data_IF_388060780428
#
_entry.id   IF_388060780428
#
_cell.length_a   1.000
_cell.length_b   1.000
_cell.length_c   1.000
_cell.angle_alpha   90.00
_cell.angle_beta   90.00
_cell.angle_gamma   90.00
#
_symmetry.space_group_name_H-M   'P 1'
#
loop_
_entity.id
_entity.type
_entity.pdbx_description
1 polymer ?
#
# COMPACT_ATOMS: atom_id res chain seq x y z
N UNK A 1 -5.24 71.14 60.21
CA UNK A 1 -6.42 71.55 59.98
C UNK A 1 -7.04 71.61 58.80
N UNK A 2 -7.91 70.76 58.22
CA UNK A 2 -9.08 70.28 59.17
C UNK A 2 -9.19 68.56 58.61
N UNK A 3 -9.89 68.17 59.46
CA UNK A 3 -10.85 66.40 59.10
C UNK A 3 -12.11 66.54 57.77
N UNK A 4 -12.10 65.52 56.88
CA UNK A 4 -13.15 64.61 57.97
C UNK A 4 -12.67 63.17 56.27
N UNK A 5 -12.90 62.41 57.57
CA UNK A 5 -12.62 60.82 56.31
C UNK A 5 -14.68 59.94 56.51
N UNK A 6 -14.87 58.95 55.93
CA UNK A 6 -15.85 58.03 55.40
C UNK A 6 -16.74 58.71 54.74
N UNK A 7 -17.57 58.14 54.01
CA UNK A 7 -17.89 56.76 54.00
C UNK A 7 -18.78 56.83 52.18
N UNK A 8 -19.14 55.38 51.61
CA UNK A 8 -18.79 53.69 51.92
C UNK A 8 -19.08 53.37 50.47
N UNK A 9 -18.64 51.99 49.54
CA UNK A 9 -19.45 50.90 49.13
C UNK A 9 -19.99 51.52 47.80
N UNK A 10 -19.83 50.64 46.77
CA UNK A 10 -19.76 49.13 46.65
C UNK A 10 -18.70 49.11 44.71
N UNK A 11 -18.81 47.61 44.71
CA UNK A 11 -18.44 46.96 43.39
C UNK A 11 -17.24 47.63 42.48
N UNK A 12 -16.10 47.14 41.79
CA UNK A 12 -16.56 45.65 41.18
C UNK A 12 -15.61 44.55 41.58
N UNK A 13 -15.76 43.19 40.69
CA UNK A 13 -14.20 42.47 40.69
C UNK A 13 -13.77 42.41 39.71
N UNK A 14 -12.39 42.29 39.41
CA UNK A 14 -11.88 41.01 38.31
C UNK A 14 -10.03 41.15 39.01
N UNK A 15 -10.09 39.88 38.78
CA UNK A 15 -8.69 38.98 39.12
C UNK A 15 -7.80 38.43 37.83
N UNK A 16 -7.15 39.74 37.10
CA UNK A 16 -6.25 39.67 36.18
C UNK A 16 -4.86 38.47 36.00
N UNK A 17 -5.78 36.99 36.47
CA UNK A 17 -4.57 36.12 36.14
C UNK A 17 -3.71 35.71 35.14
N UNK A 18 -2.90 36.75 35.06
CA UNK A 18 -1.63 36.25 33.69
C UNK A 18 -1.38 35.29 34.23
N UNK A 19 -1.85 34.29 32.70
CA UNK A 19 -1.71 32.84 32.49
C UNK A 19 -0.20 33.06 31.80
N UNK A 20 0.58 32.05 31.36
CA UNK A 20 2.13 32.60 30.84
C UNK A 20 1.74 30.80 30.09
N UNK A 21 1.38 30.84 28.66
CA UNK A 21 1.04 29.77 28.34
C UNK A 21 2.42 29.29 27.60
N UNK A 22 2.68 28.46 28.09
CA UNK A 22 3.89 27.56 27.35
C UNK A 22 3.06 27.29 25.82
N UNK A 23 3.41 28.30 24.95
CA UNK A 23 3.62 27.86 23.17
C UNK A 23 3.82 26.23 23.25
N UNK A 24 2.90 25.34 22.96
CA UNK A 24 2.97 24.28 22.08
C UNK A 24 3.61 24.16 20.87
N UNK A 25 4.30 23.32 20.39
CA UNK A 25 4.70 23.06 19.05
C UNK A 25 3.45 23.37 17.99
N UNK A 26 3.17 24.10 17.14
CA UNK A 26 2.21 23.95 16.28
C UNK A 26 2.30 23.01 15.24
N UNK A 27 1.98 22.14 15.29
CA UNK A 27 1.88 20.81 14.78
C UNK A 27 0.77 21.25 13.34
N UNK A 28 1.03 21.06 12.34
CA UNK A 28 0.33 21.25 10.68
C UNK A 28 -0.83 20.97 10.89
N UNK A 29 -1.70 21.82 10.89
CA UNK A 29 -3.28 21.35 10.97
C UNK A 29 -3.68 21.06 9.19
N UNK A 30 -2.93 19.85 8.97
CA UNK A 30 -3.54 19.23 8.13
C UNK A 30 -5.23 18.82 8.29
N UNK A 31 -6.21 19.03 7.33
CA UNK A 31 -7.62 18.64 6.97
C UNK A 31 -8.03 16.79 7.32
N UNK A 32 -7.85 16.92 8.47
CA UNK A 32 -8.63 15.79 8.84
C UNK A 32 -8.43 14.32 8.58
N UNK A 33 -7.59 13.47 9.77
CA UNK A 33 -8.07 11.94 9.75
C UNK A 33 -8.89 11.15 8.87
N UNK A 34 -9.09 9.89 8.51
CA UNK A 34 -10.19 9.46 8.21
C UNK A 34 -11.04 9.37 9.71
N UNK A 35 -12.46 9.18 9.35
CA UNK A 35 -13.26 8.68 10.82
C UNK A 35 -13.49 7.33 10.67
N UNK A 36 -12.84 6.85 12.14
CA UNK A 36 -12.32 5.33 12.33
C UNK A 36 -13.55 5.04 12.75
N UNK A 37 -13.90 5.75 13.84
CA UNK A 37 -15.36 5.57 14.39
C UNK A 37 -16.66 5.00 13.51
N UNK A 38 -17.35 4.14 13.47
CA UNK A 38 -18.72 3.91 12.76
C UNK A 38 -19.64 4.38 12.55
N UNK A 39 -20.23 5.81 12.25
CA UNK A 39 -20.97 6.01 12.25
C UNK A 39 -22.29 5.73 11.40
N UNK A 40 -21.62 4.74 10.11
CA UNK A 40 -22.48 4.15 9.44
C UNK A 40 -23.03 2.80 10.28
N UNK A 41 -22.70 2.35 11.44
CA UNK A 41 -22.88 1.02 12.05
C UNK A 41 -22.40 -0.09 11.19
N UNK A 42 -21.43 -0.17 10.58
CA UNK A 42 -20.92 -1.51 9.84
C UNK A 42 -20.59 -2.29 10.70
N UNK A 43 -20.92 -2.98 11.81
CA UNK A 43 -20.55 -3.42 13.04
C UNK A 43 -20.90 -5.15 12.33
N UNK A 44 -19.74 -5.61 11.52
CA UNK A 44 -19.62 -7.23 11.47
C UNK A 44 -18.28 -7.88 12.31
N UNK A 45 -18.54 -8.88 12.59
CA UNK A 45 -17.88 -9.84 13.25
C UNK A 45 -16.88 -10.30 12.28
N UNK A 46 -15.74 -10.53 12.23
CA UNK A 46 -15.06 -11.68 11.94
C UNK A 46 -14.28 -12.79 13.11
N UNK A 47 -13.94 -13.51 12.62
CA UNK A 47 -14.11 -14.88 13.25
C UNK A 47 -12.71 -14.13 14.00
N UNK A 48 -12.76 -14.25 15.77
CA UNK A 48 -11.69 -14.62 16.89
C UNK A 48 -10.46 -14.93 15.77
N UNK A 49 -9.09 -14.10 15.96
CA UNK A 49 -8.01 -15.21 15.22
C UNK A 49 -7.69 -16.64 15.76
N UNK A 50 -7.31 -17.28 14.83
CA UNK A 50 -7.37 -19.10 15.04
C UNK A 50 -6.32 -19.00 16.60
N UNK A 51 -6.39 -19.89 17.46
CA UNK A 51 -5.90 -20.56 18.73
C UNK A 51 -4.46 -20.18 18.62
N UNK A 52 -3.85 -20.67 17.56
CA UNK A 52 -2.80 -20.74 16.76
C UNK A 52 -2.14 -19.72 15.58
N UNK A 53 -2.33 -18.14 15.67
CA UNK A 53 -2.01 -17.92 14.41
C UNK A 53 -0.75 -18.37 13.77
N UNK A 54 -0.28 -18.95 12.16
CA UNK A 54 0.59 -19.56 12.17
C UNK A 54 1.41 -18.36 11.76
N UNK A 55 2.61 -18.13 11.70
CA UNK A 55 3.70 -17.59 11.29
C UNK A 55 4.16 -17.62 10.07
N UNK A 56 4.51 -17.28 9.33
CA UNK A 56 5.33 -17.54 7.88
C UNK A 56 6.50 -18.35 8.67
N UNK A 57 6.66 -19.32 7.70
CA UNK A 57 8.21 -20.56 7.74
C UNK A 57 9.59 -19.89 7.62
N UNK A 58 10.24 -20.10 8.13
CA UNK A 58 11.44 -19.18 7.86
C UNK A 58 12.50 -20.18 6.91
N UNK A 59 12.01 -21.75 6.40
CA UNK A 59 12.63 -22.76 5.41
C UNK A 59 12.43 -21.83 4.12
N UNK A 60 12.93 -22.17 2.98
CA UNK A 60 12.42 -22.14 1.22
C UNK A 60 11.58 -23.19 1.20
N UNK A 61 10.49 -22.48 0.48
CA UNK A 61 9.54 -23.68 0.50
C UNK A 61 10.03 -23.30 -1.60
N UNK A 62 9.35 -24.68 -1.63
CA UNK A 62 9.74 -24.95 -3.45
C UNK A 62 8.32 -24.77 -4.22
N UNK A 63 7.93 -24.46 -5.58
CA UNK A 63 6.57 -24.85 -6.32
C UNK A 63 6.79 -25.64 -7.59
N UNK A 64 5.52 -25.45 -8.30
CA UNK A 64 5.86 -25.64 -9.57
C UNK A 64 6.29 -26.80 -10.11
N UNK A 65 6.67 -26.98 -11.40
CA UNK A 65 7.33 -28.60 -11.83
C UNK A 65 8.24 -28.96 -11.31
N UNK A 66 8.56 -30.60 -11.40
CA UNK A 66 9.84 -30.90 -10.89
C UNK A 66 10.74 -31.02 -12.42
N UNK A 67 11.70 -30.57 -12.77
CA UNK A 67 12.42 -31.15 -14.12
C UNK A 67 14.04 -31.56 -13.85
N UNK A 68 13.80 -31.70 -14.59
CA UNK A 68 15.76 -32.98 -14.53
C UNK A 68 17.02 -31.90 -14.89
N UNK A 69 17.83 -31.72 -14.48
CA UNK A 69 19.59 -31.15 -14.63
C UNK A 69 20.17 -31.95 -15.68
N UNK A 70 20.92 -31.07 -16.71
CA UNK A 70 22.14 -31.87 -17.04
C UNK A 70 22.62 -33.34 -16.99
N UNK A 71 22.56 -34.05 -15.38
CA UNK A 71 23.43 -34.20 -14.69
C UNK A 71 22.20 -35.75 -14.40
N UNK A 72 20.69 -35.45 -14.37
CA UNK A 72 19.68 -36.32 -14.50
C UNK A 72 19.37 -36.13 -12.71
N UNK A 73 19.71 -35.20 -12.64
CA UNK A 73 18.75 -35.24 -10.72
C UNK A 73 17.21 -34.38 -10.79
N UNK A 74 16.60 -34.47 -10.42
CA UNK A 74 15.22 -33.77 -10.18
C UNK A 74 15.49 -32.77 -9.07
N UNK A 75 15.13 -31.01 -9.77
CA UNK A 75 15.45 -30.13 -9.55
C UNK A 75 13.84 -29.12 -8.93
N UNK A 76 13.59 -28.40 -8.07
CA UNK A 76 12.21 -27.59 -8.53
C UNK A 76 12.94 -26.10 -8.95
N UNK A 77 12.71 -25.16 -9.25
CA UNK A 77 13.61 -24.52 -9.95
C UNK A 77 13.03 -22.83 -9.55
N UNK A 78 11.69 -23.20 -9.35
CA UNK A 78 11.09 -21.62 -8.73
C UNK A 78 10.85 -22.11 -6.85
N UNK A 79 11.01 -21.15 -6.10
CA UNK A 79 11.29 -21.05 -4.96
C UNK A 79 11.01 -20.05 -4.26
N UNK A 80 10.70 -19.73 -3.02
CA UNK A 80 10.78 -18.63 -1.89
C UNK A 80 11.01 -18.96 -0.83
N UNK A 81 11.45 -17.74 0.03
CA UNK A 81 11.11 -17.77 1.42
C UNK A 81 10.31 -16.70 1.50
N UNK A 82 9.32 -16.80 2.90
CA UNK A 82 8.98 -15.52 3.49
C UNK A 82 9.42 -14.83 4.12
N UNK A 83 8.83 -13.62 4.31
CA UNK A 83 9.67 -12.65 5.24
C UNK A 83 9.53 -12.95 6.45
N UNK A 84 10.36 -12.81 7.82
CA UNK A 84 10.05 -12.90 9.19
C UNK A 84 9.57 -11.09 9.79
N UNK A 85 9.88 -10.06 8.77
CA UNK A 85 9.46 -8.84 8.92
C UNK A 85 10.21 -8.39 9.90
N UNK A 86 11.12 -8.92 10.47
CA UNK A 86 12.29 -8.59 11.46
C UNK A 86 14.00 -7.66 11.24
N UNK A 87 13.85 -7.58 10.02
CA UNK A 87 15.11 -6.45 9.39
C UNK A 87 14.97 -4.97 9.62
N UNK A 88 14.99 -4.55 8.38
CA UNK A 88 14.88 -2.77 7.96
C UNK A 88 13.40 -2.98 7.73
N UNK A 89 12.95 -1.67 8.59
CA UNK A 89 11.35 -0.85 7.81
C UNK A 89 11.74 0.22 7.19
N UNK A 90 11.53 0.16 5.57
CA UNK A 90 11.31 1.04 4.85
C UNK A 90 10.15 1.26 3.89
N UNK A 91 9.58 2.68 3.72
CA UNK A 91 8.47 2.69 3.23
C UNK A 91 9.10 4.20 2.31
N UNK A 92 7.91 3.69 0.56
CA UNK A 92 8.17 5.21 -0.24
C UNK A 92 6.39 5.15 -0.29
N UNK A 93 6.13 6.24 -0.70
CA UNK A 93 4.62 6.60 -0.08
C UNK A 93 3.94 7.78 -1.25
N UNK A 94 3.13 7.72 -2.00
CA UNK A 94 3.65 8.50 -4.01
C UNK A 94 1.43 9.04 -3.52
N UNK A 95 1.75 10.28 -3.50
CA UNK A 95 0.44 10.73 -3.37
C UNK A 95 0.26 12.11 -4.50
N UNK A 96 -0.67 11.36 -5.72
CA UNK A 96 -0.60 13.13 -6.96
C UNK A 96 -2.44 13.56 -7.27
N UNK A 97 -2.43 14.75 -6.62
CA UNK A 97 -3.49 15.56 -6.49
C UNK A 97 -4.06 16.10 -8.60
N UNK A 98 -2.57 16.18 -9.08
CA UNK A 98 -2.71 16.55 -10.67
C UNK A 98 -3.39 17.87 -10.35
N UNK A 99 -2.68 19.31 -9.33
CA UNK A 99 -3.12 20.25 -9.31
C UNK A 99 -3.10 21.09 -10.70
N UNK A 100 -4.51 21.66 -11.26
CA UNK A 100 -4.67 22.53 -12.12
C UNK A 100 -4.48 21.52 -14.11
N UNK A 101 -4.45 20.13 -13.59
CA UNK A 101 -4.66 19.44 -14.99
C UNK A 101 -5.90 19.41 -15.31
N UNK A 102 -6.09 18.64 -16.39
CA UNK A 102 -7.87 18.36 -17.12
C UNK A 102 -8.22 17.56 -16.04
N UNK A 103 -7.79 17.08 -15.44
CA UNK A 103 -8.37 15.93 -14.50
C UNK A 103 -7.58 15.82 -12.78
N UNK A 104 -7.98 16.87 -12.00
CA UNK A 104 -7.47 17.05 -10.89
C UNK A 104 -8.16 15.73 -9.37
N UNK A 105 -7.56 15.31 -9.05
CA UNK A 105 -7.72 14.96 -8.16
C UNK A 105 -7.91 15.13 -6.81
N UNK A 106 -8.06 15.18 -5.72
CA UNK A 106 -8.44 15.76 -3.65
C UNK A 106 -7.84 14.95 -2.92
N UNK A 107 -8.40 13.34 -3.20
CA UNK A 107 -7.74 12.48 -1.93
C UNK A 107 -6.06 12.26 -2.04
N UNK A 108 -5.60 12.42 -2.84
CA UNK A 108 -4.53 11.12 -2.67
C UNK A 108 -3.36 11.55 -1.84
N UNK A 109 -3.12 13.00 -1.55
CA UNK A 109 -1.69 13.69 -0.53
C UNK A 109 -2.56 13.11 0.71
N UNK A 110 -4.32 12.99 1.11
CA UNK A 110 -4.82 12.80 2.32
C UNK A 110 -4.32 11.38 2.55
N UNK A 111 -4.46 10.59 1.34
CA UNK A 111 -4.44 9.12 1.37
C UNK A 111 -3.06 8.56 2.18
N UNK A 112 -2.13 9.17 1.78
CA UNK A 112 -0.23 9.09 1.73
C UNK A 112 -0.55 9.69 3.37
N UNK A 113 -0.83 10.33 3.74
CA UNK A 113 -0.89 10.76 5.04
C UNK A 113 -1.49 9.74 5.97
N UNK A 114 -2.46 9.37 5.70
CA UNK A 114 -3.16 8.64 6.47
C UNK A 114 -2.44 7.09 6.89
N UNK A 115 -1.68 6.84 5.82
CA UNK A 115 -0.93 5.69 5.31
C UNK A 115 0.42 5.77 6.05
N UNK A 116 1.26 6.75 6.23
CA UNK A 116 2.08 7.27 6.85
C UNK A 116 2.24 7.47 8.38
N UNK A 117 1.27 7.77 8.94
CA UNK A 117 0.82 7.73 10.25
C UNK A 117 0.18 6.03 10.50
N UNK A 118 -0.60 5.81 9.84
CA UNK A 118 -0.82 4.29 10.47
C UNK A 118 0.44 3.53 9.77
N UNK A 119 1.21 3.47 9.38
CA UNK A 119 2.90 2.75 9.29
C UNK A 119 3.56 3.26 10.40
N UNK A 120 3.79 3.98 11.22
CA UNK A 120 4.29 4.88 12.09
C UNK A 120 3.45 4.01 13.79
N UNK A 121 2.24 4.65 13.55
CA UNK A 121 1.36 4.08 14.70
C UNK A 121 0.88 2.72 14.70
N UNK A 122 1.25 1.70 13.99
CA UNK A 122 0.42 0.28 14.13
C UNK A 122 1.95 -0.35 13.90
N UNK A 123 2.75 -0.55 12.76
CA UNK A 123 3.86 -1.28 12.54
C UNK A 123 4.52 -0.59 12.44
N UNK A 124 5.07 0.31 13.61
CA UNK A 124 6.08 0.91 13.93
C UNK A 124 7.52 0.77 13.08
N UNK A 125 7.03 1.38 12.39
CA UNK A 125 7.79 1.88 11.11
C UNK A 125 9.01 3.46 11.43
N UNK A 126 10.13 3.26 11.57
CA UNK A 126 10.12 4.98 12.08
C UNK A 126 10.72 5.87 10.71
N UNK A 127 10.26 7.13 11.31
CA UNK A 127 9.54 7.97 10.38
C UNK A 127 11.01 8.70 9.88
N UNK A 128 12.18 8.42 10.30
CA UNK A 128 13.56 8.32 9.43
C UNK A 128 13.71 7.76 8.11
N UNK A 129 12.72 6.52 8.34
CA UNK A 129 12.97 5.45 7.00
C UNK A 129 11.60 4.72 5.93
N UNK A 130 11.02 6.32 6.02
CA UNK A 130 9.65 6.59 5.39
C UNK A 130 10.26 7.50 4.14
N UNK A 131 10.16 7.74 2.80
CA UNK A 131 9.91 8.54 1.94
C UNK A 131 8.67 8.99 1.16
N UNK A 132 8.43 10.39 1.08
CA UNK A 132 7.39 10.67 0.84
C UNK A 132 7.05 11.71 -0.32
N UNK A 133 6.59 11.25 -1.62
CA UNK A 133 6.44 12.22 -2.68
C UNK A 133 5.36 12.57 -2.87
N UNK A 134 4.95 14.23 -2.89
CA UNK A 134 3.19 14.46 -3.07
C UNK A 134 3.67 16.07 -3.94
N UNK A 135 2.89 16.58 -4.41
CA UNK A 135 2.76 17.18 -5.83
C UNK A 135 2.19 18.63 -5.63
N UNK A 136 1.04 18.72 -3.93
CA UNK A 136 0.87 19.96 -3.57
C UNK A 136 2.00 20.72 -2.62
N UNK A 137 2.06 21.72 -3.10
CA UNK A 137 3.40 22.66 -1.92
C UNK A 137 2.01 22.22 -0.55
N UNK A 138 1.84 21.09 0.07
CA UNK A 138 0.77 21.18 1.53
C UNK A 138 0.65 22.18 2.37
N UNK A 139 -0.32 23.29 2.73
CA UNK A 139 -0.87 24.25 2.98
C UNK A 139 -0.32 25.12 3.94
N UNK A 140 0.12 24.16 5.21
CA UNK A 140 0.79 23.67 6.63
C UNK A 140 1.92 23.51 6.81
N UNK A 141 2.56 22.73 6.31
CA UNK A 141 4.11 21.82 6.42
C UNK A 141 4.16 20.58 5.67
N UNK A 142 5.38 20.28 4.76
CA UNK A 142 6.03 19.91 4.13
C UNK A 142 5.70 18.20 4.11
N UNK A 143 4.76 17.51 3.86
CA UNK A 143 4.59 16.07 3.68
C UNK A 143 5.13 15.15 3.07
N UNK A 144 5.09 15.44 1.55
CA UNK A 144 6.24 15.06 0.82
C UNK A 144 7.27 16.19 0.64
N UNK A 145 8.51 15.18 0.62
CA UNK A 145 9.98 15.95 0.43
C UNK A 145 10.67 16.33 -1.01
N UNK A 146 9.40 15.86 -2.39
CA UNK A 146 10.18 16.23 -3.62
C UNK A 146 8.72 15.86 -4.40
N UNK A 147 8.39 15.89 -5.84
CA UNK A 147 7.53 16.23 -6.71
C UNK A 147 7.46 14.84 -7.04
N UNK A 148 6.31 13.81 -7.31
CA UNK A 148 6.11 13.00 -8.02
C UNK A 148 6.38 12.96 -9.38
N UNK A 149 7.15 13.37 -9.71
CA UNK A 149 8.06 13.39 -11.84
C UNK A 149 8.25 12.09 -11.94
N UNK A 150 8.44 11.44 -12.96
CA UNK A 150 8.70 10.31 -13.35
C UNK A 150 10.24 10.08 -12.92
N UNK A 151 11.19 10.95 -13.17
CA UNK A 151 12.51 10.81 -12.68
C UNK A 151 12.43 11.00 -11.18
N UNK A 152 11.98 11.55 -10.01
CA UNK A 152 11.55 10.81 -9.20
C UNK A 152 11.01 10.11 -8.68
N UNK A 153 10.30 9.57 -9.37
CA UNK A 153 9.52 8.64 -8.78
C UNK A 153 10.39 7.01 -8.75
N UNK A 154 11.25 7.31 -10.13
CA UNK A 154 12.53 5.81 -10.47
C UNK A 154 13.32 6.30 -9.31
N UNK A 155 14.10 6.80 -9.06
CA UNK A 155 14.99 7.32 -8.21
C UNK A 155 14.83 7.09 -6.76
N UNK A 156 13.13 7.38 -6.35
CA UNK A 156 12.79 6.87 -5.10
C UNK A 156 12.82 5.31 -4.60
N UNK A 157 12.42 4.82 -5.89
CA UNK A 157 11.75 3.27 -5.96
C UNK A 157 13.25 2.42 -5.81
N UNK A 158 14.43 2.66 -6.62
CA UNK A 158 15.99 2.73 -6.23
C UNK A 158 16.01 2.70 -4.90
N UNK A 159 16.15 4.01 -4.26
CA UNK A 159 16.04 4.06 -2.71
C UNK A 159 15.51 2.74 -1.92
N UNK A 160 14.24 2.37 -2.50
CA UNK A 160 13.46 1.68 -1.28
C UNK A 160 13.91 0.13 -1.57
N UNK A 161 14.09 -0.22 -2.92
CA UNK A 161 14.60 -1.77 -2.92
C UNK A 161 16.26 -1.91 -2.96
N UNK A 162 17.23 -1.01 -2.99
CA UNK A 162 18.51 -0.91 -3.23
C UNK A 162 19.08 -1.47 -2.14
N UNK A 163 19.40 -1.69 -1.15
CA UNK A 163 20.19 -1.97 0.33
C UNK A 163 18.74 -2.76 0.92
N UNK A 164 18.01 -3.63 0.37
CA UNK A 164 17.33 -4.68 0.32
C UNK A 164 17.76 -5.68 1.22
N UNK A 165 17.92 -6.02 2.46
CA UNK A 165 17.98 -7.76 2.92
C UNK A 165 17.13 -8.48 3.15
N UNK A 166 17.49 -9.68 3.24
CA UNK A 166 16.33 -10.81 3.56
C UNK A 166 16.26 -10.27 4.98
N UNK A 167 14.45 -10.93 5.03
CA UNK A 167 13.70 -10.62 6.57
C UNK A 167 13.73 -8.85 6.92
N UNK A 168 14.07 -8.07 5.80
CA UNK A 168 13.03 -6.51 5.98
C UNK A 168 12.64 -6.48 5.50
N UNK A 169 11.37 -5.61 5.80
CA UNK A 169 9.61 -5.11 4.87
C UNK A 169 9.63 -3.58 4.69
N UNK A 170 9.72 -3.57 3.11
CA UNK A 170 9.24 -2.55 2.45
C UNK A 170 7.62 -2.49 2.18
N UNK A 171 7.63 -1.05 2.23
CA UNK A 171 6.16 -0.57 2.33
C UNK A 171 6.06 0.28 1.15
N UNK A 172 5.31 -0.13 -0.33
CA UNK A 172 5.17 0.78 -1.30
C UNK A 172 3.85 1.82 -1.65
N UNK A 173 3.41 2.47 -1.26
CA UNK A 173 2.03 3.46 -1.24
C UNK A 173 1.97 4.03 -2.62
N UNK A 174 0.71 4.03 -3.40
CA UNK A 174 0.51 4.76 -4.16
C UNK A 174 -1.32 5.24 -4.44
N UNK A 175 -1.56 6.28 -4.35
CA UNK A 175 -2.51 7.12 -4.39
C UNK A 175 -2.57 7.79 -5.74
N UNK A 176 -3.72 7.83 -6.71
CA UNK A 176 -3.46 8.66 -7.95
C UNK A 176 -4.67 8.53 -8.65
N UNK A 177 -3.55 8.64 -10.36
CA UNK A 177 -4.32 7.99 -11.52
C UNK A 177 -3.59 6.66 -12.14
N UNK A 178 -4.61 5.64 -12.18
CA UNK A 178 -4.05 4.59 -13.05
C UNK A 178 -4.40 4.65 -14.64
N UNK A 179 -3.70 4.26 -15.66
CA UNK A 179 -4.05 4.12 -16.76
C UNK A 179 -3.90 2.96 -17.27
N UNK A 180 -4.79 2.75 -18.71
CA UNK A 180 -5.10 1.49 -19.13
C UNK A 180 -3.64 1.61 -20.69
N UNK A 181 -2.80 1.36 -21.07
CA UNK A 181 -2.42 1.28 -22.60
C UNK A 181 -3.01 -0.32 -23.36
N UNK A 182 -2.86 0.02 -24.85
CA UNK A 182 -3.01 -1.23 -25.60
C UNK A 182 -1.94 -2.03 -25.34
N UNK A 183 -1.92 -3.47 -24.93
CA UNK A 183 -0.67 -4.40 -24.61
C UNK A 183 -0.26 -4.21 -25.98
N UNK A 184 1.46 -4.77 -25.63
CA UNK A 184 2.56 -4.80 -26.49
C UNK A 184 3.92 -6.23 -26.29
N UNK A 185 2.82 -6.74 -25.61
CA UNK A 185 3.86 -8.00 -25.37
C UNK A 185 3.09 -9.24 -25.33
N UNK A 186 1.44 -9.89 -25.11
CA UNK A 186 0.89 -10.20 -24.42
C UNK A 186 0.08 -11.59 -23.46
N UNK A 187 0.90 -10.99 -22.45
CA UNK A 187 0.45 -11.20 -21.36
C UNK A 187 -0.53 -11.13 -20.46
N UNK A 188 -0.98 -9.88 -20.92
CA UNK A 188 -2.73 -9.88 -20.43
C UNK A 188 -3.68 -10.43 -20.61
N UNK A 189 -4.79 -10.66 -20.29
CA UNK A 189 -6.15 -11.78 -20.65
C UNK A 189 -7.23 -10.68 -21.56
N UNK A 190 -6.80 -9.58 -21.29
CA UNK A 190 -7.85 -8.88 -21.90
C UNK A 190 -7.39 -7.59 -22.46
N UNK A 191 -5.37 -7.35 -22.27
CA UNK A 191 -4.64 -6.91 -23.21
C UNK A 191 -4.59 -5.48 -23.40
N UNK A 192 -4.43 -4.85 -21.47
CA UNK A 192 -4.38 -3.52 -21.70
C UNK A 192 -3.06 -2.83 -19.96
N UNK A 193 -2.00 -3.02 -19.99
CA UNK A 193 -1.00 -2.65 -19.76
C UNK A 193 -1.59 -1.41 -19.04
N UNK A 194 -1.04 -1.75 -17.60
CA UNK A 194 -1.81 -1.45 -16.32
C UNK A 194 -0.75 -0.12 -15.71
N UNK A 195 -1.08 0.67 -15.37
CA UNK A 195 0.02 2.17 -15.38
C UNK A 195 -0.09 2.97 -14.10
N UNK A 196 0.66 3.15 -13.65
CA UNK A 196 0.93 4.89 -12.21
C UNK A 196 1.27 5.98 -13.40
N UNK A 197 0.60 7.22 -13.23
CA UNK A 197 1.09 8.58 -13.73
C UNK A 197 1.44 9.32 -13.14
N UNK A 198 2.72 9.75 -13.16
CA UNK A 198 3.53 10.52 -12.50
C UNK A 198 3.13 12.01 -12.83
N UNK A 199 3.59 12.92 -12.24
CA UNK A 199 3.26 14.35 -12.35
C UNK A 199 3.04 14.88 -13.65
N UNK A 200 4.18 14.68 -14.46
CA UNK A 200 5.08 15.05 -15.59
C UNK A 200 4.07 13.90 -16.82
N UNK A 201 3.26 13.14 -16.21
CA UNK A 201 2.56 12.20 -17.61
C UNK A 201 2.90 12.59 -18.94
N UNK A 202 2.22 13.80 -18.88
CA UNK A 202 2.39 14.20 -20.44
C UNK A 202 3.60 14.47 -21.44
N UNK A 203 4.49 14.83 -20.60
CA UNK A 203 5.91 14.50 -21.13
C UNK A 203 7.24 13.55 -21.17
N UNK A 204 6.87 13.32 -19.62
CA UNK A 204 7.40 11.94 -19.85
C UNK A 204 6.68 10.44 -19.58
N UNK A 205 6.06 10.62 -19.96
CA UNK A 205 5.12 8.92 -20.34
C UNK A 205 4.64 8.91 -18.62
N UNK A 206 3.65 7.71 -18.76
CA UNK A 206 3.73 6.97 -17.57
C UNK A 206 4.81 5.81 -16.93
N UNK A 207 4.45 5.47 -16.02
CA UNK A 207 5.25 4.06 -15.54
C UNK A 207 4.30 2.83 -15.85
N UNK A 208 4.34 1.62 -16.57
CA UNK A 208 3.40 0.52 -17.16
C UNK A 208 4.28 -0.04 -15.65
N UNK A 209 3.11 -1.42 -15.66
CA UNK A 209 3.19 -2.70 -14.65
C UNK A 209 4.60 -3.62 -14.97
N UNK A 210 4.98 -3.39 -16.30
CA UNK A 210 6.37 -4.34 -16.72
C UNK A 210 7.38 -3.63 -16.20
N UNK A 211 7.64 -1.98 -15.88
CA UNK A 211 8.38 -1.33 -15.48
C UNK A 211 8.87 -1.76 -14.14
N UNK A 212 7.13 -1.54 -13.66
CA UNK A 212 6.93 -1.31 -11.82
C UNK A 212 7.50 -2.74 -11.23
N UNK A 213 7.52 -3.76 -11.89
CA UNK A 213 8.11 -5.70 -12.04
C UNK A 213 9.28 -5.61 -12.07
N UNK A 214 10.11 -4.81 -13.07
CA UNK A 214 11.19 -4.87 -13.30
C UNK A 214 12.39 -3.83 -11.89
N UNK A 215 11.38 -2.71 -11.85
CA UNK A 215 12.30 -1.71 -10.46
C UNK A 215 11.83 -2.35 -9.42
N UNK A 216 10.54 -2.77 -8.56
CA UNK A 216 10.17 -2.89 -7.56
C UNK A 216 10.19 -4.74 -6.90
N UNK A 217 10.13 -6.04 -7.76
CA UNK A 217 9.82 -7.16 -7.42
C UNK A 217 11.24 -7.81 -7.88
N UNK A 218 11.82 -7.31 -8.97
CA UNK A 218 12.88 -8.46 -9.29
C UNK A 218 14.46 -7.87 -8.69
N UNK A 219 14.52 -6.92 -8.57
CA UNK A 219 15.60 -6.51 -7.27
C UNK A 219 16.25 -6.86 -6.46
N UNK A 220 14.83 -7.44 -5.89
CA UNK A 220 14.73 -8.52 -4.14
C UNK A 220 15.29 -9.57 -4.21
N UNK A 221 16.43 -9.60 -2.87
CA UNK A 221 16.58 -10.62 -2.73
C UNK A 221 15.35 -11.82 -1.87
N UNK A 222 16.30 -12.89 -1.97
CA UNK A 222 15.11 -14.26 -1.41
C UNK A 222 14.35 -13.42 0.17
N UNK A 223 13.43 -14.01 0.33
CA UNK A 223 12.96 -13.61 1.71
C UNK A 223 13.13 -12.15 1.97
N UNK A 224 13.01 -11.11 0.96
CA UNK A 224 12.87 -9.61 1.65
C UNK A 224 11.59 -9.59 1.38
N UNK A 225 10.70 -8.90 2.25
CA UNK A 225 8.94 -8.66 1.89
C UNK A 225 9.05 -7.10 1.70
N UNK A 226 8.09 -7.22 0.49
CA UNK A 226 7.50 -5.72 0.20
C UNK A 226 6.14 -6.31 0.21
N UNK A 227 5.49 -5.37 0.37
CA UNK A 227 3.72 -5.15 0.28
C UNK A 227 3.87 -3.74 -0.35
N UNK A 228 2.94 -4.07 -1.96
CA UNK A 228 2.96 -2.57 -1.85
C UNK A 228 1.07 -2.48 -1.70
N UNK A 229 0.35 -1.11 -2.39
CA UNK A 229 -0.69 -1.08 -2.04
C UNK A 229 -1.24 0.21 -2.77
N UNK A 230 -2.14 -0.18 -4.20
CA UNK A 230 -2.49 1.01 -4.96
C UNK A 230 -3.80 1.34 -4.89
N UNK A 231 -3.74 2.30 -4.47
CA UNK A 231 -5.52 3.43 -4.73
C UNK A 231 -5.70 4.18 -6.10
N UNK A 232 -5.23 3.13 -6.65
CA UNK A 232 -5.75 3.60 -8.56
C UNK A 232 -6.70 2.73 -8.90
N UNK A 233 -7.33 3.01 -9.86
CA UNK A 233 -8.37 2.26 -10.99
C UNK A 233 -8.05 2.12 -11.91
N UNK A 234 -7.63 0.76 -11.82
CA UNK A 234 -6.69 -0.62 -13.11
C UNK A 234 -5.55 -0.63 -12.52
N UNK A 235 -5.64 -0.97 -11.25
CA UNK A 235 -4.43 -1.74 -10.64
C UNK A 235 -4.60 -2.83 -10.25
N UNK A 236 -5.35 -3.76 -11.02
CA UNK A 236 -5.30 -5.24 -10.48
C UNK A 236 -4.19 -6.25 -10.67
N UNK A 237 -3.54 -5.85 -12.09
CA UNK A 237 -2.08 -6.37 -12.64
C UNK A 237 -0.95 -5.90 -12.37
N UNK A 238 -1.41 -4.29 -12.17
CA UNK A 238 0.33 -3.25 -12.11
C UNK A 238 1.50 -3.42 -11.00
N UNK A 239 1.71 -5.06 -10.54
CA UNK A 239 3.34 -5.47 -10.45
C UNK A 239 3.32 -6.59 -10.78
N UNK A 240 2.70 -7.37 -11.91
CA UNK A 240 2.54 -8.35 -12.69
C UNK A 240 2.62 -9.51 -11.81
N UNK A 241 1.80 -9.78 -10.83
CA UNK A 241 2.13 -11.07 -10.06
C UNK A 241 1.45 -12.07 -10.18
N UNK A 242 1.89 -13.27 -10.11
CA UNK A 242 1.75 -14.56 -10.92
C UNK A 242 0.20 -15.04 -10.18
N UNK A 243 -0.04 -14.61 -9.17
CA UNK A 243 -0.92 -15.46 -8.27
C UNK A 243 -1.79 -13.74 -7.45
N UNK A 244 -3.52 -13.91 -8.01
CA UNK A 244 -4.40 -13.25 -7.38
C UNK A 244 -5.35 -13.74 -7.11
N UNK A 245 -6.11 -13.25 -5.64
CA UNK A 245 -7.32 -14.18 -4.26
C UNK A 245 -8.18 -12.54 -4.45
N UNK A 246 -9.26 -13.29 -4.44
CA UNK A 246 -10.31 -12.51 -3.68
C UNK A 246 -10.70 -13.32 -2.42
N UNK A 247 -12.19 -12.87 -2.06
CA UNK A 247 -12.97 -13.34 -0.93
C UNK A 247 -13.87 -14.24 -1.23
N UNK A 248 -13.47 -14.95 -2.13
CA UNK A 248 -13.75 -16.04 -2.58
C UNK A 248 -12.68 -17.52 -2.79
N UNK A 249 -11.74 -17.26 -3.03
CA UNK A 249 -10.31 -17.93 -3.03
C UNK A 249 -9.50 -17.28 -3.90
N UNK A 250 -8.49 -18.25 -4.57
CA UNK A 250 -7.67 -17.97 -6.25
C UNK A 250 -8.39 -17.55 -7.04
N UNK A 251 -8.07 -16.68 -7.77
CA UNK A 251 -8.75 -16.54 -9.39
C UNK A 251 -7.75 -16.50 -10.53
N UNK A 252 -6.81 -15.61 -10.25
CA UNK A 252 -5.33 -16.13 -10.64
C UNK A 252 -4.54 -16.81 -10.63
N UNK A 253 -4.07 -18.07 -11.11
CA UNK A 253 -2.68 -18.60 -11.02
C UNK A 253 -1.89 -18.91 -12.48
N UNK A 254 -0.87 -19.24 -12.29
CA UNK A 254 0.02 -19.47 -13.59
C UNK A 254 -0.52 -20.73 -14.59
N UNK A 255 -1.33 -21.01 -15.78
CA UNK A 255 -1.71 -21.46 -15.96
C UNK A 255 -0.39 -22.85 -17.03
N UNK A 256 0.45 -22.21 -17.42
CA UNK A 256 2.26 -22.91 -17.14
C UNK A 256 2.51 -24.11 -16.23
N UNK A 257 1.94 -23.76 -15.14
CA UNK A 257 2.50 -24.65 -14.24
C UNK A 257 1.68 -25.91 -13.94
N UNK A 258 0.55 -26.17 -14.92
CA UNK A 258 -0.05 -27.45 -14.61
C UNK A 258 0.74 -28.36 -15.73
N UNK A 259 1.09 -29.36 -15.19
CA UNK A 259 1.82 -30.94 -15.60
C UNK A 259 2.41 -31.10 -16.84
N UNK A 260 2.55 -30.22 -17.85
CA UNK A 260 2.91 -30.49 -19.52
C UNK A 260 3.81 -29.59 -20.04
N UNK A 261 4.53 -28.65 -18.70
CA UNK A 261 5.84 -27.98 -19.23
C UNK A 261 6.89 -28.12 -19.01
N UNK A 262 7.33 -29.96 -19.37
CA UNK A 262 8.91 -30.23 -19.25
C UNK A 262 9.73 -29.79 -20.23
N UNK A 263 9.35 -28.91 -21.43
CA UNK A 263 10.02 -29.21 -22.47
C UNK A 263 11.46 -28.23 -22.68
N UNK A 264 10.85 -26.50 -21.79
CA UNK A 264 11.85 -25.76 -22.14
C UNK A 264 12.13 -25.18 -21.08
N UNK A 265 12.60 -25.70 -19.86
CA UNK A 265 13.06 -25.33 -18.33
C UNK A 265 14.60 -25.35 -18.02
N UNK A 266 15.20 -24.27 -18.53
CA UNK A 266 16.73 -24.50 -18.17
C UNK A 266 17.30 -23.04 -18.22
N UNK A 267 17.17 -22.60 -18.21
CA UNK A 267 17.67 -20.69 -18.37
C UNK A 267 16.95 -20.12 -17.33
N UNK A 268 17.58 -19.74 -15.98
CA UNK A 268 17.05 -19.00 -14.55
C UNK A 268 16.29 -17.63 -15.37
N UNK A 269 16.80 -16.82 -16.13
CA UNK A 269 17.00 -15.94 -16.46
C UNK A 269 15.47 -15.30 -17.14
N UNK A 270 15.29 -16.74 -18.14
CA UNK A 270 14.33 -16.76 -19.30
C UNK A 270 13.31 -17.31 -18.15
N UNK A 271 13.27 -18.29 -17.22
CA UNK A 271 12.20 -18.26 -16.05
C UNK A 271 11.13 -17.61 -15.09
N UNK A 272 12.13 -16.32 -14.90
CA UNK A 272 12.14 -15.11 -14.21
C UNK A 272 10.97 -14.02 -14.84
N UNK A 273 11.28 -14.51 -16.47
CA UNK A 273 10.71 -14.10 -17.59
C UNK A 273 9.21 -13.96 -17.49
N UNK A 274 8.98 -15.73 -18.01
CA UNK A 274 7.85 -16.00 -18.60
C UNK A 274 7.10 -16.55 -17.33
N UNK A 275 7.38 -16.62 -16.21
CA UNK A 275 6.76 -16.85 -14.82
C UNK A 275 6.46 -15.81 -13.91
N UNK A 276 6.70 -14.77 -14.35
CA UNK A 276 7.04 -13.41 -13.51
C UNK A 276 7.38 -13.79 -11.72
N UNK A 277 8.43 -14.80 -12.12
CA UNK A 277 8.69 -15.33 -10.70
C UNK A 277 10.10 -14.21 -10.06
N UNK A 278 9.89 -14.03 -8.70
CA UNK A 278 10.93 -14.04 -7.83
C UNK A 278 11.08 -14.52 -6.02
N UNK A 279 11.98 -14.91 -5.73
CA UNK A 279 12.52 -15.37 -4.34
C UNK A 279 12.11 -14.60 -3.30
N UNK A 280 11.40 -12.96 -3.27
CA UNK A 280 10.94 -12.53 -2.53
C UNK A 280 9.53 -13.12 -2.15
N UNK A 281 9.30 -12.32 -0.90
CA UNK A 281 7.74 -12.12 -0.45
C UNK A 281 6.75 -11.23 -0.71
N UNK A 282 6.71 -10.96 -2.02
CA UNK A 282 6.06 -9.96 -2.49
C UNK A 282 4.55 -10.15 -2.62
N UNK A 283 3.62 -8.69 -2.11
CA UNK A 283 2.14 -9.26 -1.96
C UNK A 283 1.68 -7.67 -2.32
N UNK A 284 0.58 -7.60 -3.34
CA UNK A 284 -0.09 -6.27 -3.77
C UNK A 284 -1.14 -6.16 -3.57
N UNK A 285 -1.64 -5.37 -2.58
CA UNK A 285 -3.37 -4.86 -2.54
C UNK A 285 -3.57 -3.41 -3.68
N UNK A 286 -5.17 -4.16 -3.84
CA UNK A 286 -5.72 -3.39 -5.29
C UNK A 286 -6.91 -3.22 -4.96
N UNK A 287 -7.20 -1.71 -5.67
CA UNK A 287 -8.83 -1.37 -5.61
C UNK A 287 -9.74 -1.53 -7.14
N UNK A 288 -10.05 -2.72 -7.60
CA UNK A 288 -10.24 -2.92 -8.71
C UNK A 288 -12.49 -2.38 -9.04
N UNK A 289 -12.07 -1.69 -10.21
CA UNK A 289 -13.24 -1.16 -10.32
C UNK A 289 -13.76 -1.79 -11.95
N UNK A 290 -15.05 -2.05 -12.43
CA UNK A 290 -15.71 -2.02 -13.39
C UNK A 290 -16.01 -0.66 -13.84
N UNK A 291 -15.31 -0.33 -14.69
CA UNK A 291 -15.17 0.84 -16.33
C UNK A 291 -15.93 2.04 -15.72
N UNK A 292 -16.04 2.65 -13.90
CA UNK A 292 -16.23 4.28 -14.06
C UNK A 292 -14.95 4.88 -12.81
N UNK A 293 -14.59 5.82 -13.84
CA UNK A 293 -13.87 7.05 -13.03
C UNK A 293 -13.59 6.89 -11.84
N UNK A 294 -12.80 6.97 -11.53
CA UNK A 294 -12.53 7.32 -9.89
C UNK A 294 -13.16 9.11 -9.66
N UNK A 295 -13.73 9.35 -9.40
CA UNK A 295 -14.82 10.21 -8.58
C UNK A 295 -15.28 9.85 -6.91
N UNK A 296 -13.92 10.91 -6.89
CA UNK A 296 -13.50 11.17 -4.97
C UNK A 296 -14.43 10.75 -3.96
N UNK A 297 -14.26 9.54 -3.42
CA UNK A 297 -14.70 8.76 -2.69
C UNK A 297 -14.86 9.61 -1.23
N UNK A 298 -15.99 10.40 -0.61
CA UNK A 298 -16.35 11.19 0.61
C UNK A 298 -16.58 10.52 1.59
N UNK A 299 -15.63 10.26 2.43
CA UNK A 299 -15.67 9.85 3.91
C UNK A 299 -15.95 11.33 4.55
N UNK A 300 -16.95 10.95 5.89
CA UNK A 300 -17.35 12.10 6.36
C UNK A 300 -17.17 13.42 5.61
N UNK A 301 -17.39 13.17 4.09
CA UNK A 301 -17.80 14.66 3.23
C UNK A 301 -15.97 14.95 2.63
N UNK A 302 -14.94 14.52 3.27
CA UNK A 302 -13.77 14.24 2.33
C UNK A 302 -13.08 13.61 1.58
N UNK A 303 -12.83 13.77 0.39
CA UNK A 303 -11.91 12.83 -0.79
C UNK A 303 -10.98 12.34 -0.34
N UNK A 304 -10.98 10.81 -0.45
CA UNK A 304 -10.02 9.93 0.02
C UNK A 304 -9.92 8.49 -0.94
N UNK A 305 -8.98 7.74 -1.49
CA UNK A 305 -8.84 6.51 -1.62
C UNK A 305 -9.78 5.46 -0.57
N UNK A 306 -10.36 4.52 -1.52
CA UNK A 306 -11.49 3.91 -0.49
C UNK A 306 -10.16 2.87 -0.49
N UNK A 307 -9.79 2.13 -0.77
CA UNK A 307 -8.75 1.11 -0.43
C UNK A 307 -8.18 1.19 0.95
N UNK A 308 -7.19 2.49 1.09
CA UNK A 308 -6.49 3.11 2.07
C UNK A 308 -7.27 2.98 3.20
N UNK A 309 -8.58 3.47 2.92
CA UNK A 309 -9.01 3.77 4.07
C UNK A 309 -9.76 2.81 4.66
N UNK A 310 -10.20 1.57 3.79
CA UNK A 310 -10.89 0.29 4.50
C UNK A 310 -9.51 -0.68 5.32
N UNK A 311 -8.55 -0.33 4.54
CA UNK A 311 -7.14 -1.17 4.82
C UNK A 311 -6.62 -0.50 6.42
N UNK A 312 -6.87 0.85 6.50
CA UNK A 312 -6.58 1.18 7.86
C UNK A 312 -7.85 1.32 8.57
N UNK A 313 -9.09 0.68 8.43
CA UNK A 313 -10.16 0.57 9.41
C UNK A 313 -10.15 -1.01 9.62
N UNK A 314 -9.92 -2.09 8.99
CA UNK A 314 -9.49 -3.24 8.92
C UNK A 314 -8.60 -3.68 10.16
N UNK A 315 -7.33 -2.96 9.95
CA UNK A 315 -6.42 -3.52 11.39
C UNK A 315 -6.90 -2.67 12.64
N UNK A 316 -7.90 -0.89 12.48
CA UNK A 316 -8.61 -0.16 13.25
C UNK A 316 -9.42 -1.13 14.26
N UNK A 317 -9.95 -2.06 13.49
CA UNK A 317 -10.93 -2.80 13.94
C UNK A 317 -10.72 -4.18 14.61
N UNK A 318 -9.70 -4.76 14.01
CA UNK A 318 -8.80 -5.85 14.25
C UNK A 318 -7.35 -6.26 13.95
N UNK A 319 -6.58 -5.70 15.17
CA UNK A 319 -5.11 -5.19 14.99
C UNK A 319 -4.29 -6.52 14.59
N UNK A 320 -4.91 -7.74 14.52
CA UNK A 320 -4.07 -8.57 14.17
C UNK A 320 -4.85 -9.69 13.14
N UNK A 321 -4.52 -10.01 11.92
CA UNK A 321 -5.36 -10.40 10.77
C UNK A 321 -4.83 -11.40 9.66
N UNK A 322 -5.08 -12.66 9.41
CA UNK A 322 -5.04 -13.03 8.32
C UNK A 322 -4.69 -12.76 7.47
N UNK A 323 -4.19 -13.23 5.99
CA UNK A 323 -4.22 -12.39 4.85
C UNK A 323 -5.84 -13.01 4.29
N UNK A 324 -6.48 -14.12 4.91
CA UNK A 324 -7.86 -14.13 4.64
C UNK A 324 -8.74 -13.47 5.27
N UNK A 325 -8.39 -13.13 6.37
CA UNK A 325 -9.54 -11.82 7.01
C UNK A 325 -9.13 -10.49 6.94
N UNK A 326 -8.13 -10.06 6.75
CA UNK A 326 -7.82 -8.74 6.20
C UNK A 326 -8.32 -8.56 4.89
N UNK A 327 -8.38 -9.57 3.69
CA UNK A 327 -9.13 -9.42 2.97
C UNK A 327 -10.30 -9.39 2.70
N UNK A 328 -11.32 -10.17 3.78
CA UNK A 328 -12.45 -9.86 3.93
C UNK A 328 -13.22 -8.67 4.74
N UNK A 329 -11.76 -8.02 5.99
CA UNK A 329 -12.47 -7.44 6.24
C UNK A 329 -12.10 -5.91 5.37
N UNK A 330 -11.31 -5.54 4.63
CA UNK A 330 -11.38 -4.73 3.28
C UNK A 330 -12.35 -4.56 2.54
N UNK A 331 -13.17 -5.99 2.48
CA UNK A 331 -14.29 -6.06 1.32
C UNK A 331 -15.29 -5.61 2.15
N UNK A 332 -15.44 -6.02 3.61
CA UNK A 332 -16.85 -5.93 4.64
C UNK A 332 -16.54 -4.41 5.05
N UNK A 333 -15.54 -3.17 4.81
CA UNK A 333 -15.98 -1.77 4.17
C UNK A 333 -16.18 -1.57 3.70
N UNK A 334 -15.27 -1.97 2.04
CA UNK A 334 -16.23 -1.26 1.05
C UNK A 334 -17.36 -1.54 0.72
N UNK A 335 -17.74 -2.72 0.95
CA UNK A 335 -19.24 -3.31 0.55
C UNK A 335 -19.89 -2.17 0.66
N UNK A 336 -21.12 -2.31 -0.40
CA UNK A 336 -22.15 -0.95 -0.03
C UNK A 336 -21.98 0.38 0.01
N UNK A 337 -20.83 0.83 0.46
CA UNK A 337 -19.95 1.69 0.34
C UNK A 337 -19.20 2.17 -1.30
N UNK A 338 -18.80 1.55 -1.90
CA UNK A 338 -18.21 1.33 -3.26
C UNK A 338 -18.43 0.38 -3.74
N UNK A 339 -18.51 0.10 -5.10
CA UNK A 339 -18.29 -0.87 -6.52
C UNK A 339 -17.23 -1.50 -6.27
N UNK A 340 -15.77 -1.30 -5.56
CA UNK A 340 -14.51 -1.54 -5.77
C UNK A 340 -14.42 -2.82 -4.64
N UNK A 341 -13.98 -3.55 -6.04
CA UNK A 341 -13.42 -5.10 -4.82
C UNK A 341 -11.91 -5.16 -4.75
N UNK A 342 -11.40 -5.51 -3.62
CA UNK A 342 -10.12 -5.69 -2.90
C UNK A 342 -9.75 -7.08 -3.65
N UNK A 343 -8.63 -6.71 -4.52
CA UNK A 343 -7.49 -8.18 -4.82
C UNK A 343 -6.26 -7.89 -4.51
N UNK A 344 -6.09 -9.05 -3.89
CA UNK A 344 -4.45 -9.70 -2.89
C UNK A 344 -3.93 -10.41 -4.21
N UNK A 345 -2.35 -9.64 -4.70
CA UNK A 345 -1.80 -10.59 -5.58
C UNK A 345 0.07 -10.89 -5.22
N UNK A 346 0.36 -11.99 -5.46
CA UNK A 346 1.48 -12.06 -5.09
C UNK A 346 2.59 -12.81 -5.91
N UNK A 347 3.67 -13.37 -5.35
CA UNK A 347 5.08 -13.19 -5.98
C UNK A 347 5.01 -15.02 -6.03
N UNK A 348 4.05 -15.58 -5.32
CA UNK A 348 4.53 -17.12 -5.03
C UNK A 348 2.99 -17.54 -4.64
N UNK A 349 2.33 -18.46 -4.55
CA UNK A 349 1.79 -19.29 -3.76
C UNK A 349 1.51 -18.33 -2.56
N UNK A 350 0.34 -17.50 -1.92
CA UNK A 350 -0.09 -17.10 -0.45
C UNK A 350 -0.76 -18.61 0.32
N UNK A 351 -0.24 -18.86 1.75
CA UNK A 351 -1.24 -19.50 2.43
C UNK A 351 -2.08 -18.40 3.15
N UNK A 352 -3.43 -18.60 3.10
CA UNK A 352 -4.23 -17.35 3.23
C UNK A 352 -4.87 -17.39 4.57
N UNK A 353 -3.93 -18.68 5.75
CA UNK A 353 -4.57 -18.93 6.93
C UNK A 353 -3.50 -18.08 7.98
N UNK A 354 -2.19 -18.08 6.61
CA UNK A 354 -0.77 -17.04 7.94
C UNK A 354 -1.32 -15.60 8.08
N UNK A 355 -0.78 -15.33 9.06
CA UNK A 355 -0.68 -13.95 9.72
C UNK A 355 0.34 -12.99 8.76
N UNK A 356 -1.13 -12.05 8.26
CA UNK A 356 -0.05 -11.16 7.63
C UNK A 356 0.75 -9.96 8.59
N UNK A 357 1.97 -9.75 8.07
CA UNK A 357 3.00 -9.56 8.94
C UNK A 357 4.16 -7.98 8.20
N UNK A 358 4.36 -7.12 9.20
CA UNK A 358 4.82 -6.17 8.36
C UNK A 358 5.73 -5.58 9.65
#
# INVERSE_FOLDING_TARGET
>A
MSDTSLNERDSEYDEDAGSTHSEEPTHPQFQHMFPLDDETGNEYDLPTPPDEMHRPDEERQHYGPIVYNEDGEEVQPLYFRLSQATGKRKALLIGCNYPGSSAPLNGCINDVFNIKRFLIDHFQYDETDIRVLTDDESSHGEIGEAQPTRETMVEYIDWLVGDAETDDSLFFFYSGHGGNQDDHDGDEWDGKDESICPTDYQDAGVIVDDELYDMLVKPLPEGAGLTALFDSCHSGSVLDLPWTYETGGTIKAPEDLQEDAEAEALGTEDHQKRYKWSPADVVSLSGCRDNQFSSDAQFGGLPSGALSYAFIRAFHKFPELTYDQLLKAIFNELKGKFDQRPQLSGSHPIDMDLLFVQ
#
